data_IF_568616775131
#
_entry.id   IF_568616775131
#
_cell.length_a   1.000
_cell.length_b   1.000
_cell.length_c   1.000
_cell.angle_alpha   90.00
_cell.angle_beta   90.00
_cell.angle_gamma   90.00
#
_symmetry.space_group_name_H-M   'P 1'
#
loop_
_entity.id
_entity.type
_entity.pdbx_description
1 polymer ?
#
# COMPACT_ATOMS: atom_id res chain seq x y z
N UNK A 1 1.53 -3.27 -19.16
CA UNK A 1 1.46 -2.73 -17.60
C UNK A 1 1.86 -3.54 -17.13
N UNK A 2 3.05 -3.91 -16.26
CA UNK A 2 3.51 -4.64 -15.35
C UNK A 2 2.96 -4.03 -13.84
N UNK A 3 2.24 -5.12 -13.35
CA UNK A 3 1.68 -4.86 -11.79
C UNK A 3 2.12 -5.90 -10.79
N UNK A 4 2.52 -5.42 -9.71
CA UNK A 4 3.06 -6.52 -8.58
C UNK A 4 4.34 -6.61 -8.38
N UNK A 5 4.86 -5.65 -8.92
CA UNK A 5 6.45 -4.64 -8.98
C UNK A 5 6.90 -4.03 -8.42
N UNK A 6 8.22 -3.99 -7.87
CA UNK A 6 8.41 -2.59 -7.36
C UNK A 6 9.36 -1.92 -8.81
N UNK A 7 9.06 -0.86 -8.93
CA UNK A 7 9.82 -0.05 -10.58
C UNK A 7 11.27 0.28 -10.32
N UNK A 8 12.18 -0.23 -11.29
CA UNK A 8 13.33 0.20 -11.11
C UNK A 8 14.16 0.81 -10.72
N UNK A 9 14.77 0.97 -9.74
CA UNK A 9 15.35 2.39 -9.13
C UNK A 9 16.69 2.40 -9.33
N UNK A 10 17.72 3.59 -9.35
CA UNK A 10 19.14 3.98 -9.26
C UNK A 10 19.38 4.60 -8.48
N UNK A 11 18.88 4.76 -7.39
CA UNK A 11 19.18 6.12 -6.45
C UNK A 11 19.19 4.87 -5.03
N UNK A 12 19.60 5.73 -4.01
CA UNK A 12 19.13 5.36 -2.47
C UNK A 12 18.86 6.20 -1.55
N UNK A 13 18.07 6.11 -0.65
CA UNK A 13 18.35 7.04 0.30
C UNK A 13 19.06 6.76 1.49
N UNK A 14 19.93 7.30 2.14
CA UNK A 14 20.62 7.12 3.17
C UNK A 14 19.77 7.49 4.26
N UNK A 15 19.33 6.66 5.33
CA UNK A 15 18.09 6.56 6.45
C UNK A 15 18.79 6.94 7.48
N UNK A 16 18.38 7.81 8.33
CA UNK A 16 18.83 8.30 9.37
C UNK A 16 18.74 9.71 9.80
N UNK A 17 19.67 10.54 10.81
CA UNK A 17 19.12 11.76 11.57
C UNK A 17 19.30 12.73 9.69
N UNK A 18 20.10 12.85 9.19
CA UNK A 18 20.39 13.31 8.15
C UNK A 18 18.69 13.75 7.27
N UNK A 19 17.77 12.64 8.13
CA UNK A 19 15.81 13.14 7.35
C UNK A 19 15.69 13.92 8.25
N UNK A 20 14.37 14.85 7.67
CA UNK A 20 13.66 16.02 8.76
C UNK A 20 12.70 15.36 9.25
N UNK A 21 12.25 14.25 8.67
CA UNK A 21 11.12 13.48 9.63
C UNK A 21 11.06 12.26 8.84
N UNK A 22 11.92 11.64 10.12
CA UNK A 22 12.15 10.18 9.63
C UNK A 22 11.25 9.22 10.38
N UNK A 23 11.00 8.40 9.94
CA UNK A 23 10.09 6.88 10.13
C UNK A 23 10.69 6.70 11.00
N UNK A 24 9.56 5.79 12.18
CA UNK A 24 10.41 4.32 12.84
C UNK A 24 11.05 3.57 11.48
N UNK A 25 12.48 2.83 11.52
CA UNK A 25 12.61 2.01 10.65
C UNK A 25 11.92 0.76 10.08
N UNK A 26 11.56 0.28 11.24
CA UNK A 26 10.99 -0.89 11.68
C UNK A 26 9.69 -1.02 10.69
N UNK A 27 9.14 0.01 10.05
CA UNK A 27 8.15 -0.14 8.99
C UNK A 27 8.90 -0.54 8.20
N UNK A 28 9.52 -0.05 7.79
CA UNK A 28 10.11 -0.69 6.07
C UNK A 28 10.97 -1.60 6.12
N UNK A 29 10.87 -2.95 6.80
CA UNK A 29 11.36 -4.02 7.14
C UNK A 29 10.31 -5.09 7.32
N UNK A 30 10.86 -6.43 7.11
CA UNK A 30 10.09 -7.60 7.00
C UNK A 30 8.79 -7.93 5.81
N UNK A 31 8.33 -9.22 5.80
CA UNK A 31 7.13 -9.24 5.51
C UNK A 31 6.08 -8.37 5.31
N UNK A 32 5.54 -8.17 4.42
CA UNK A 32 4.40 -6.50 4.38
C UNK A 32 4.58 -6.54 2.81
N UNK A 33 2.99 -5.84 2.76
CA UNK A 33 2.62 -5.53 1.58
C UNK A 33 2.39 -3.83 1.08
N UNK A 34 3.30 -3.38 0.39
CA UNK A 34 2.97 -2.03 0.20
C UNK A 34 1.74 -1.33 -0.66
N UNK A 35 0.91 -1.10 -0.49
CA UNK A 35 0.10 -0.03 -1.86
C UNK A 35 0.31 1.14 -1.80
N UNK A 36 -0.12 1.57 -2.87
CA UNK A 36 -0.61 3.63 -3.42
C UNK A 36 -1.39 3.71 -2.76
N UNK A 37 -1.68 5.07 -2.00
CA UNK A 37 -3.11 5.80 -2.00
C UNK A 37 -3.89 5.99 -2.87
N UNK A 38 -3.13 5.99 -3.80
CA UNK A 38 -3.64 6.55 -5.31
C UNK A 38 -4.27 5.43 -6.35
N UNK A 39 -5.52 5.31 -6.37
CA UNK A 39 -6.10 3.95 -6.93
C UNK A 39 -5.30 4.09 -8.44
N UNK A 40 -5.43 2.95 -9.44
CA UNK A 40 -5.91 2.69 -10.58
C UNK A 40 -7.30 2.82 -11.08
N UNK A 41 -7.12 2.98 -12.08
CA UNK A 41 -8.77 2.55 -12.90
C UNK A 41 -9.69 1.47 -12.44
N UNK A 42 -9.02 0.17 -12.14
CA UNK A 42 -9.85 -0.31 -11.69
C UNK A 42 -9.61 -1.50 -10.05
N UNK A 43 -8.22 -1.12 -9.80
CA UNK A 43 -7.99 -2.02 -8.69
C UNK A 43 -6.80 -0.59 -7.86
N UNK A 44 -6.40 -1.72 -6.70
CA UNK A 44 -5.31 -0.75 -5.93
C UNK A 44 -3.87 -1.39 -6.09
N UNK A 45 -3.01 -0.21 -6.55
CA UNK A 45 -1.56 -0.95 -6.76
C UNK A 45 -0.84 -1.02 -5.41
N UNK A 46 -0.26 -2.57 -5.75
CA UNK A 46 0.57 -3.20 -4.37
C UNK A 46 1.27 -4.20 -5.05
N UNK A 47 2.32 -4.29 -3.83
CA UNK A 47 3.50 -5.68 -4.23
C UNK A 47 3.33 -6.28 -2.53
N UNK A 48 3.61 -7.36 -2.53
CA UNK A 48 4.04 -8.10 -1.49
C UNK A 48 5.36 -8.35 -1.14
N UNK A 49 6.29 -7.99 -0.66
CA UNK A 49 7.40 -8.21 -0.33
C UNK A 49 7.96 -8.54 1.21
N UNK A 50 9.21 -8.51 1.11
CA UNK A 50 10.11 -9.15 2.47
C UNK A 50 11.51 -8.58 2.54
N UNK A 51 12.05 -7.90 1.41
CA UNK A 51 13.29 -7.15 1.70
C UNK A 51 12.95 -5.51 2.68
N UNK A 52 14.25 -5.29 2.11
CA UNK A 52 13.66 -3.80 3.14
C UNK A 52 14.15 -2.57 1.95
N UNK A 53 12.85 -1.86 2.13
CA UNK A 53 12.45 -0.94 0.95
C UNK A 53 12.09 0.58 1.82
N UNK A 54 12.34 1.69 1.63
CA UNK A 54 11.97 2.83 2.10
C UNK A 54 10.93 3.51 1.16
N UNK A 55 10.08 3.78 1.49
CA UNK A 55 8.78 4.22 1.06
C UNK A 55 8.75 5.78 1.35
N UNK A 56 7.94 7.00 0.88
CA UNK A 56 7.49 8.12 1.01
C UNK A 56 5.67 7.53 1.18
N UNK A 57 5.00 8.94 2.15
CA UNK A 57 3.74 8.96 2.35
C UNK A 57 3.05 8.77 1.33
N UNK A 58 3.14 8.28 0.38
CA UNK A 58 2.46 8.45 -0.82
C UNK A 58 2.17 6.29 -1.17
N UNK A 59 3.05 5.83 0.13
CA UNK A 59 2.76 4.41 -0.50
C UNK A 59 2.26 4.33 1.45
N UNK A 60 1.22 3.44 1.53
CA UNK A 60 0.64 2.70 2.76
C UNK A 60 2.01 1.36 3.07
N UNK A 61 2.40 1.13 4.36
CA UNK A 61 2.84 -0.08 4.56
C UNK A 61 1.79 -0.77 5.63
N UNK A 62 1.33 -2.43 4.96
CA UNK A 62 0.13 -2.97 5.41
C UNK A 62 1.32 -3.87 6.29
N UNK A 63 1.59 -4.04 7.60
CA UNK A 63 2.44 -4.81 8.34
C UNK A 63 1.30 -5.56 8.76
N UNK A 64 2.20 -6.86 8.88
CA UNK A 64 1.38 -8.19 10.13
C UNK A 64 1.51 -8.18 11.09
N UNK A 65 0.07 -8.18 11.92
CA UNK A 65 0.10 -8.44 13.77
C UNK A 65 0.42 -9.65 13.82
N UNK A 66 1.44 -9.93 14.85
CA UNK A 66 1.47 -11.25 15.51
C UNK A 66 0.17 -11.90 15.67
N UNK A 67 0.04 -13.15 15.56
CA UNK A 67 -1.18 -13.55 15.51
C UNK A 67 -2.30 -13.35 14.86
N UNK A 68 -1.99 -13.23 13.35
CA UNK A 68 -3.27 -12.95 12.15
C UNK A 68 -3.89 -14.38 11.83
N UNK A 69 -5.11 -14.30 12.38
CA UNK A 69 -5.36 -15.79 11.21
C UNK A 69 -5.55 -15.43 10.01
N UNK A 70 -5.51 -14.41 9.49
CA UNK A 70 -5.66 -14.37 8.23
C UNK A 70 -3.76 -14.23 7.63
N UNK A 71 -3.57 -15.00 7.03
CA UNK A 71 -2.25 -14.94 5.89
C UNK A 71 -2.16 -13.90 5.40
N UNK A 72 -1.24 -12.92 5.14
CA UNK A 72 -0.80 -11.52 4.20
C UNK A 72 -0.87 -11.62 2.88
N UNK A 73 -0.51 -12.88 2.44
CA UNK A 73 -0.63 -13.37 1.27
C UNK A 73 -2.15 -13.17 0.39
N UNK A 74 -2.93 -13.44 1.54
CA UNK A 74 -4.52 -13.50 1.22
C UNK A 74 -4.91 -12.44 1.75
N UNK A 75 -4.68 -11.53 2.23
CA UNK A 75 -5.16 -10.25 2.68
C UNK A 75 -4.19 -8.86 1.14
N UNK A 76 -2.80 -9.31 0.62
CA UNK A 76 -2.80 -8.71 -0.57
C UNK A 76 -3.51 -9.58 -1.61
N UNK A 77 -3.66 -10.43 -1.92
CA UNK A 77 -5.02 -11.03 -3.31
C UNK A 77 -6.28 -10.18 -2.64
N UNK A 78 -6.63 -9.98 -1.91
CA UNK A 78 -8.24 -9.24 -1.54
C UNK A 78 -7.81 -7.81 -1.96
N UNK A 79 -6.86 -7.02 -1.27
CA UNK A 79 -6.46 -5.87 -1.54
C UNK A 79 -6.39 -4.70 -2.95
N UNK A 80 -5.65 -6.42 -3.51
CA UNK A 80 -5.14 -6.03 -5.18
C UNK A 80 -6.43 -6.41 -6.27
N UNK A 81 -7.39 -6.63 -4.92
CA UNK A 81 -8.40 -7.29 -6.48
C UNK A 81 -9.34 -6.07 -7.40
N UNK A 82 -10.01 -6.12 -8.03
CA UNK A 82 -10.98 -5.49 -8.48
C UNK A 82 -12.02 -5.11 -7.35
N UNK A 83 -12.58 -6.24 -6.91
CA UNK A 83 -13.89 -6.18 -6.05
C UNK A 83 -13.50 -5.23 -4.51
N UNK A 84 -12.14 -5.15 -4.20
CA UNK A 84 -11.75 -4.41 -2.72
C UNK A 84 -11.52 -2.70 -3.66
N UNK A 85 -11.17 -2.83 -4.98
CA UNK A 85 -11.19 -1.06 -5.70
C UNK A 85 -12.79 -0.50 -5.72
N UNK A 86 -13.33 -1.51 -6.26
CA UNK A 86 -15.28 -1.49 -6.58
C UNK A 86 -15.48 -0.93 -5.34
N UNK A 87 -15.52 -1.55 -4.07
CA UNK A 87 -15.84 -1.43 -2.65
C UNK A 87 -15.65 0.15 -2.62
N UNK A 88 -14.03 0.69 -2.76
CA UNK A 88 -13.89 1.56 -2.03
C UNK A 88 -15.09 2.80 -2.94
N UNK A 89 -14.86 3.08 -4.32
CA UNK A 89 -15.02 3.54 -6.05
C UNK A 89 -16.90 3.74 -5.30
N UNK A 90 -17.88 2.67 -4.65
CA UNK A 90 -18.82 2.76 -4.48
C UNK A 90 -19.36 3.60 -3.54
N UNK A 91 -18.06 3.28 -2.27
CA UNK A 91 -18.37 4.03 -0.71
C UNK A 91 -18.09 5.90 -0.51
N UNK A 92 -17.33 6.03 -1.59
CA UNK A 92 -16.74 7.07 -2.03
C UNK A 92 -16.65 7.76 -4.00
N UNK A 93 -17.27 8.22 -3.67
CA UNK A 93 -17.73 9.05 -5.27
C UNK A 93 -16.78 9.69 -5.67
N UNK A 94 -15.68 10.34 -4.58
CA UNK A 94 -14.39 11.31 -4.93
C UNK A 94 -13.45 10.32 -5.69
N UNK A 95 -13.33 8.70 -5.43
CA UNK A 95 -12.39 7.81 -5.76
C UNK A 95 -12.91 7.31 -7.31
N UNK A 96 -14.09 7.56 -7.69
CA UNK A 96 -14.53 7.40 -9.26
C UNK A 96 -13.98 8.80 -10.20
N UNK A 97 -12.99 10.13 -9.78
CA UNK A 97 -12.78 11.03 -10.64
C UNK A 97 -11.63 10.61 -11.13
N UNK A 98 -11.10 10.97 -12.64
CA UNK A 98 -10.27 10.95 -13.66
C UNK A 98 -8.70 11.50 -12.53
N UNK A 99 -9.28 12.73 -11.78
CA UNK A 99 -8.11 13.39 -10.89
C UNK A 99 -7.71 12.69 -9.58
N UNK A 100 -6.44 11.73 -9.41
CA UNK A 100 -5.76 11.25 -8.53
C UNK A 100 -7.01 10.58 -7.55
N UNK A 101 -7.56 9.73 -7.30
CA UNK A 101 -8.35 9.33 -6.68
C UNK A 101 -7.51 8.61 -5.42
N UNK A 102 -7.66 9.07 -4.11
CA UNK A 102 -6.62 8.85 -3.21
C UNK A 102 -7.46 8.51 -1.92
N UNK A 103 -7.37 6.81 -1.57
CA UNK A 103 -7.28 6.39 -0.06
C UNK A 103 -6.82 7.42 1.33
N UNK A 104 -7.32 7.49 2.16
CA UNK A 104 -6.68 7.53 3.44
C UNK A 104 -6.89 6.35 4.14
N UNK A 105 -6.12 6.70 5.48
CA UNK A 105 -5.82 5.53 6.54
C UNK A 105 -7.46 4.58 6.65
N UNK A 106 -8.35 5.74 7.49
CA UNK A 106 -9.43 5.61 7.87
C UNK A 106 -10.82 4.68 6.42
N UNK A 107 -10.50 5.44 5.13
CA UNK A 107 -10.95 4.25 4.07
C UNK A 107 -10.64 3.22 3.95
N UNK A 108 -9.07 3.12 4.14
CA UNK A 108 -8.71 1.87 3.87
C UNK A 108 -8.89 0.70 5.07
N UNK A 109 -9.25 1.21 6.01
CA UNK A 109 -9.51 0.23 7.50
C UNK A 109 -11.22 -0.07 7.22
N UNK A 110 -11.88 0.71 6.03
CA UNK A 110 -13.13 0.46 6.50
C UNK A 110 -13.48 -0.95 5.04
N UNK A 111 -12.81 -1.50 4.87
CA UNK A 111 -12.99 -2.70 4.09
C UNK A 111 -13.21 -3.94 4.82
N UNK A 112 -14.28 -4.33 4.52
CA UNK A 112 -14.04 -5.94 5.27
C UNK A 112 -13.53 -7.06 4.89
N UNK A 113 -12.77 -7.50 6.05
CA UNK A 113 -11.94 -8.48 6.02
C UNK A 113 -11.87 -10.09 6.88
#
# INVERSE_FOLDING_TARGET
>A
MHRHYLVPFTEYIKYGGNLAAPRNPNIFKNERVLINRILSKDRIDGVLLTDTFINNTDVFNLIPLKNNFIKIKVLYALIVSKMCATYFKKANVNLNRKVFPKINVNTLEAFPV
#
